data_IF_769992657127
#
_entry.id   IF_769992657127
#
_cell.length_a   1.000
_cell.length_b   1.000
_cell.length_c   1.000
_cell.angle_alpha   90.00
_cell.angle_beta   90.00
_cell.angle_gamma   90.00
#
_symmetry.space_group_name_H-M   'P 1'
#
loop_
_entity.id
_entity.type
_entity.pdbx_description
1 polymer ?
#
# COMPACT_ATOMS: atom_id res chain seq x y z
N UNK A 1 43.52 77.81 -53.67
CA UNK A 1 43.00 78.13 -52.52
C UNK A 1 43.16 77.51 -51.25
N UNK A 2 43.65 77.79 -49.85
CA UNK A 2 44.17 76.95 -49.20
C UNK A 2 43.61 75.96 -48.16
N UNK A 3 44.38 74.84 -47.45
CA UNK A 3 43.97 74.19 -46.13
C UNK A 3 43.26 73.59 -46.09
N UNK A 4 43.11 72.43 -45.39
CA UNK A 4 44.16 71.84 -44.39
C UNK A 4 43.06 71.73 -42.81
N UNK A 5 42.86 70.65 -42.22
CA UNK A 5 43.11 70.30 -40.99
C UNK A 5 42.61 68.47 -40.44
N UNK A 6 43.55 68.22 -39.88
CA UNK A 6 43.78 66.59 -39.14
C UNK A 6 42.88 66.49 -37.87
N UNK A 7 42.15 65.79 -37.18
CA UNK A 7 42.49 64.61 -37.01
C UNK A 7 41.78 63.88 -35.84
N UNK A 8 41.73 62.58 -34.51
CA UNK A 8 42.99 61.34 -35.42
C UNK A 8 42.21 60.18 -34.70
N UNK A 9 42.47 59.31 -35.02
CA UNK A 9 42.61 57.74 -34.96
C UNK A 9 41.66 57.35 -34.18
N UNK A 10 41.14 55.85 -33.68
CA UNK A 10 42.30 54.43 -33.17
C UNK A 10 40.97 53.15 -33.93
N UNK A 11 41.25 52.50 -34.64
CA UNK A 11 42.03 50.76 -34.00
C UNK A 11 40.79 50.20 -33.75
N UNK A 12 40.46 48.73 -34.01
CA UNK A 12 40.89 47.52 -33.61
C UNK A 12 39.49 46.29 -34.63
N UNK A 13 39.62 45.28 -34.98
CA UNK A 13 40.88 44.41 -34.92
C UNK A 13 40.03 42.89 -35.78
N UNK A 14 40.65 42.59 -36.59
CA UNK A 14 40.72 40.95 -36.66
C UNK A 14 39.62 39.80 -36.46
N UNK A 15 39.22 39.05 -37.29
CA UNK A 15 39.02 37.56 -36.35
C UNK A 15 38.63 36.71 -37.84
N UNK A 16 39.36 35.47 -37.96
CA UNK A 16 38.93 34.74 -39.53
C UNK A 16 38.66 33.42 -38.64
N UNK A 17 38.02 32.71 -39.85
CA UNK A 17 37.86 31.23 -39.74
C UNK A 17 37.29 30.74 -38.79
N UNK A 18 36.02 29.60 -38.86
CA UNK A 18 36.76 27.73 -39.53
C UNK A 18 35.68 27.01 -40.17
N UNK A 19 34.93 26.47 -40.97
CA UNK A 19 34.30 25.45 -41.47
C UNK A 19 34.20 24.33 -40.45
N UNK A 20 32.56 23.43 -41.00
CA UNK A 20 32.58 22.58 -40.00
C UNK A 20 32.18 21.55 -41.25
N UNK A 21 33.01 20.19 -40.88
CA UNK A 21 32.76 19.16 -41.97
C UNK A 21 31.83 17.97 -41.40
N UNK A 22 30.79 17.43 -42.24
CA UNK A 22 30.18 16.34 -41.64
C UNK A 22 30.24 15.60 -40.80
N UNK A 23 29.06 15.19 -40.21
CA UNK A 23 29.13 13.54 -38.95
C UNK A 23 27.39 13.50 -38.87
N UNK A 24 27.33 12.70 -39.94
CA UNK A 24 25.47 12.21 -39.28
C UNK A 24 25.72 10.25 -39.63
N UNK A 25 26.51 9.77 -38.15
CA UNK A 25 25.86 8.18 -38.09
C UNK A 25 24.85 7.89 -36.58
N UNK A 26 23.92 7.20 -36.90
CA UNK A 26 22.66 7.16 -36.28
C UNK A 26 22.83 6.31 -34.82
N UNK A 27 22.28 7.10 -33.59
CA UNK A 27 22.21 6.23 -32.24
C UNK A 27 21.17 5.41 -32.79
N UNK A 28 20.92 4.24 -33.03
CA UNK A 28 19.99 3.21 -32.05
C UNK A 28 19.68 3.37 -31.39
N UNK A 29 18.51 3.85 -30.47
CA UNK A 29 18.16 4.21 -29.34
C UNK A 29 17.22 2.69 -29.52
N UNK A 30 17.39 1.94 -29.02
CA UNK A 30 16.34 0.67 -28.33
C UNK A 30 15.92 1.12 -27.30
N UNK A 31 14.54 1.44 -28.29
CA UNK A 31 12.89 1.99 -27.31
C UNK A 31 12.90 -0.13 -26.63
N UNK A 32 12.96 -0.09 -25.76
CA UNK A 32 12.29 -1.03 -25.08
C UNK A 32 11.31 -0.75 -24.13
N UNK A 33 10.26 -1.64 -25.19
CA UNK A 33 8.86 -1.74 -25.06
C UNK A 33 8.70 -2.54 -22.89
N UNK A 34 8.67 -2.18 -21.96
CA UNK A 34 8.18 -2.92 -21.30
C UNK A 34 6.74 -2.80 -20.89
N UNK A 35 6.14 -3.74 -21.38
CA UNK A 35 4.77 -4.23 -21.58
C UNK A 35 4.76 -4.10 -19.79
N UNK A 36 3.92 -3.43 -19.29
CA UNK A 36 3.60 -3.04 -17.81
C UNK A 36 2.68 -4.64 -17.41
N UNK A 37 2.44 -5.51 -17.17
CA UNK A 37 2.04 -6.84 -16.67
C UNK A 37 0.92 -5.84 -16.14
N UNK A 38 -0.35 -5.30 -16.20
CA UNK A 38 -1.24 -4.74 -15.76
C UNK A 38 -1.87 -6.12 -15.03
N UNK A 39 -1.61 -6.02 -13.57
CA UNK A 39 -1.72 -6.54 -12.71
C UNK A 39 -3.45 -6.49 -12.65
N UNK A 40 -4.26 -7.13 -12.78
CA UNK A 40 -5.94 -8.09 -12.50
C UNK A 40 -6.30 -7.91 -10.95
N UNK A 41 -6.94 -6.74 -10.58
CA UNK A 41 -7.35 -6.90 -9.20
C UNK A 41 -8.72 -8.33 -9.09
N UNK A 42 -8.11 -9.17 -8.39
CA UNK A 42 -9.08 -10.73 -8.32
C UNK A 42 -10.04 -9.66 -7.66
N UNK A 43 -11.70 -10.20 -8.02
CA UNK A 43 -12.42 -10.10 -7.47
C UNK A 43 -13.12 -10.63 -5.93
N UNK A 44 -13.01 -10.33 -4.49
CA UNK A 44 -12.82 -11.16 -3.38
C UNK A 44 -14.35 -11.32 -2.96
N UNK A 45 -15.51 -10.11 -3.02
CA UNK A 45 -16.53 -10.62 -2.77
C UNK A 45 -17.22 -9.14 -3.68
N UNK A 46 -18.58 -9.32 -3.96
CA UNK A 46 -19.93 -8.51 -4.29
C UNK A 46 -21.03 -8.60 -4.05
N UNK A 47 -21.80 -7.53 -4.06
CA UNK A 47 -22.71 -7.59 -3.58
C UNK A 47 -23.74 -6.73 -4.49
N UNK A 48 -24.60 -6.68 -5.33
CA UNK A 48 -25.54 -5.79 -5.91
C UNK A 48 -27.37 -5.72 -5.24
N UNK A 49 -27.38 -6.74 -4.54
CA UNK A 49 -28.32 -6.72 -3.74
C UNK A 49 -29.67 -6.75 -4.69
N UNK A 50 -29.63 -7.17 -6.31
CA UNK A 50 -30.23 -7.40 -7.10
C UNK A 50 -31.58 -8.52 -7.14
N UNK A 51 -30.76 -9.39 -6.34
CA UNK A 51 -32.02 -10.80 -5.62
C UNK A 51 -32.59 -10.73 -4.73
N UNK A 52 -32.89 -9.52 -3.93
CA UNK A 52 -33.50 -9.22 -3.02
C UNK A 52 -33.25 -10.05 -1.34
N UNK A 53 -31.79 -10.30 -1.30
CA UNK A 53 -31.20 -10.80 0.40
C UNK A 53 -29.67 -9.81 0.20
N UNK A 54 -29.57 -9.79 1.51
CA UNK A 54 -28.39 -9.88 2.14
C UNK A 54 -27.48 -10.60 2.50
N UNK A 55 -27.51 -11.97 1.85
CA UNK A 55 -26.72 -13.36 2.45
C UNK A 55 -25.21 -12.62 2.47
N UNK A 56 -24.58 -13.49 3.33
CA UNK A 56 -23.07 -13.52 3.50
C UNK A 56 -22.94 -12.00 4.53
N UNK A 57 -24.35 -11.33 4.71
CA UNK A 57 -23.82 -9.89 5.56
C UNK A 57 -24.46 -10.34 7.09
N UNK A 58 -23.13 -9.72 7.87
CA UNK A 58 -23.51 -9.81 9.36
C UNK A 58 -23.62 -8.58 10.16
N UNK A 59 -24.85 -8.53 10.62
CA UNK A 59 -24.95 -6.74 11.06
C UNK A 59 -24.82 -6.60 12.78
N UNK A 60 -24.74 -5.62 13.32
CA UNK A 60 -24.09 -5.05 14.35
C UNK A 60 -25.32 -3.64 14.34
N UNK A 61 -26.14 -3.56 14.93
CA UNK A 61 -26.94 -2.57 15.63
C UNK A 61 -27.90 -2.56 14.27
N UNK A 62 -28.70 -1.36 14.67
CA UNK A 62 -29.84 -0.32 13.94
C UNK A 62 -30.59 -1.56 12.84
N UNK A 63 -31.44 -1.14 12.02
CA UNK A 63 -32.35 -1.90 11.18
C UNK A 63 -32.00 -2.22 9.60
N UNK A 64 -31.79 -3.33 9.60
CA UNK A 64 -31.14 -3.52 7.77
C UNK A 64 -31.94 -4.66 7.07
N UNK A 65 -32.33 -3.82 5.58
CA UNK A 65 -33.24 -5.02 5.14
C UNK A 65 -32.79 -4.61 3.68
N UNK A 66 -32.87 -5.61 2.90
CA UNK A 66 -32.60 -5.27 1.34
C UNK A 66 -34.67 -5.37 1.00
N UNK A 67 -33.97 -3.58 0.00
CA UNK A 67 -35.21 -3.28 -0.55
C UNK A 67 -35.42 -2.90 -1.94
N UNK A 68 -36.01 -2.65 -2.62
CA UNK A 68 -35.71 -2.40 -4.25
C UNK A 68 -34.49 -2.49 -4.69
N UNK A 69 -33.99 -3.22 -4.84
CA UNK A 69 -32.64 -3.48 -5.09
C UNK A 69 -31.59 -3.25 -4.26
N UNK A 70 -31.28 -2.18 -3.03
CA UNK A 70 -30.84 -1.98 -2.48
C UNK A 70 -30.76 -1.94 -1.09
N UNK A 71 -29.56 -2.51 -0.22
CA UNK A 71 -29.49 -2.64 1.21
C UNK A 71 -29.36 -1.61 1.97
N UNK A 72 -29.92 -1.51 2.63
CA UNK A 72 -30.82 -0.25 3.45
C UNK A 72 -30.78 -0.22 4.70
N UNK A 73 -29.86 0.63 5.90
CA UNK A 73 -30.59 0.93 7.14
C UNK A 73 -31.24 2.13 7.19
N UNK A 74 -32.33 1.96 8.32
CA UNK A 74 -33.29 2.61 8.25
C UNK A 74 -33.53 3.36 9.37
N UNK A 75 -32.30 3.46 10.44
CA UNK A 75 -32.71 4.30 11.65
C UNK A 75 -31.35 4.81 11.83
N UNK A 76 -31.69 6.00 12.57
CA UNK A 76 -30.70 7.72 12.70
C UNK A 76 -30.44 7.23 14.74
N UNK A 77 -31.03 6.46 14.64
CA UNK A 77 -30.49 5.78 16.43
C UNK A 77 -29.43 5.18 16.93
N UNK A 78 -28.75 4.67 16.17
CA UNK A 78 -27.56 3.74 16.84
C UNK A 78 -26.27 4.07 16.18
N UNK A 79 -25.10 3.47 16.32
CA UNK A 79 -24.37 2.98 15.60
C UNK A 79 -24.11 1.55 14.72
N UNK A 80 -24.84 1.85 13.60
CA UNK A 80 -25.30 0.67 12.96
C UNK A 80 -23.63 0.11 12.26
N UNK A 81 -23.55 -1.03 11.84
CA UNK A 81 -22.73 -1.67 10.95
C UNK A 81 -23.06 -3.27 9.99
N UNK A 82 -22.93 -3.61 9.06
CA UNK A 82 -22.66 -4.42 8.46
C UNK A 82 -21.78 -5.36 7.60
N UNK A 83 -21.23 -6.54 7.86
CA UNK A 83 -20.14 -6.94 7.75
C UNK A 83 -19.76 -8.12 6.81
N UNK A 84 -19.36 -8.24 5.68
CA UNK A 84 -19.30 -9.54 4.57
C UNK A 84 -17.51 -9.86 4.44
N UNK A 85 -17.73 -10.78 4.05
CA UNK A 85 -16.12 -11.59 3.77
C UNK A 85 -15.35 -12.26 4.71
N UNK A 86 -13.87 -12.34 4.18
CA UNK A 86 -12.76 -13.08 4.88
C UNK A 86 -12.19 -11.89 5.96
N UNK A 87 -11.61 -12.49 7.32
CA UNK A 87 -11.17 -12.03 8.02
C UNK A 87 -9.37 -12.03 7.43
N UNK A 88 -9.25 -13.20 6.61
CA UNK A 88 -8.07 -13.16 5.97
C UNK A 88 -7.36 -12.48 4.52
N UNK A 89 -8.26 -11.13 4.50
CA UNK A 89 -8.32 -10.02 3.33
C UNK A 89 -6.97 -9.11 4.12
N UNK A 90 -5.70 -9.27 3.53
CA UNK A 90 -4.80 -7.90 3.57
C UNK A 90 -4.58 -6.53 2.81
N UNK A 91 -5.20 -7.18 1.38
CA UNK A 91 -4.48 -5.68 0.31
C UNK A 91 -6.06 -5.41 0.09
N UNK A 92 -6.94 -4.87 0.46
CA UNK A 92 -8.54 -4.84 -0.28
C UNK A 92 -8.46 -3.73 -0.71
N UNK A 93 -9.31 -3.11 -1.64
CA UNK A 93 -9.99 -1.76 -1.97
C UNK A 93 -11.47 -2.10 -1.91
N UNK A 94 -12.39 -1.50 -1.14
CA UNK A 94 -14.13 -1.89 -0.90
C UNK A 94 -14.17 -0.33 -1.86
N UNK A 95 -15.47 -0.67 -2.36
CA UNK A 95 -16.45 0.19 -2.96
C UNK A 95 -17.66 0.12 -3.17
N UNK A 96 -18.52 0.37 -2.72
CA UNK A 96 -20.30 0.89 -2.41
C UNK A 96 -20.70 1.91 -3.41
N UNK A 97 -21.64 2.15 -3.91
CA UNK A 97 -22.55 3.22 -3.80
C UNK A 97 -23.43 3.28 -2.48
N UNK A 98 -23.17 4.89 -1.97
CA UNK A 98 -24.25 5.24 -1.03
C UNK A 98 -25.05 6.38 -0.92
N UNK A 99 -26.49 5.99 -0.51
CA UNK A 99 -26.95 7.03 -0.61
C UNK A 99 -27.86 7.66 0.98
N UNK A 100 -26.99 8.73 1.67
CA UNK A 100 -27.81 8.85 2.60
C UNK A 100 -29.15 9.44 2.57
N UNK A 101 -30.33 9.07 3.20
CA UNK A 101 -31.47 9.50 3.49
C UNK A 101 -31.80 10.07 4.43
N UNK A 102 -30.93 10.05 5.79
CA UNK A 102 -31.25 11.10 6.81
C UNK A 102 -29.78 10.90 7.75
N UNK A 103 -29.50 11.95 7.93
CA UNK A 103 -28.43 12.03 9.64
C UNK A 103 -29.06 12.62 10.66
N UNK A 104 -28.61 11.88 11.63
CA UNK A 104 -29.15 11.68 13.14
C UNK A 104 -28.47 13.36 13.40
N UNK A 105 -28.09 13.52 15.25
CA UNK A 105 -27.78 14.48 15.44
C UNK A 105 -26.44 14.45 15.95
N UNK A 106 -26.09 13.19 15.98
CA UNK A 106 -24.78 12.76 16.51
C UNK A 106 -23.60 13.08 16.00
N UNK A 107 -23.17 13.73 17.27
CA UNK A 107 -21.59 13.91 16.31
C UNK A 107 -20.54 12.85 15.27
N UNK A 108 -20.78 12.26 15.53
CA UNK A 108 -20.11 11.24 14.90
C UNK A 108 -20.57 10.38 13.62
N UNK A 109 -22.06 11.05 13.58
CA UNK A 109 -23.05 10.54 12.61
C UNK A 109 -22.14 10.21 10.95
N UNK A 110 -22.54 9.48 10.34
CA UNK A 110 -22.05 9.45 8.55
C UNK A 110 -21.99 8.00 8.28
N UNK A 111 -22.45 7.84 7.43
CA UNK A 111 -22.44 6.64 6.43
C UNK A 111 -21.25 6.42 5.48
N UNK A 112 -20.62 4.91 5.07
CA UNK A 112 -20.04 4.66 3.95
C UNK A 112 -19.51 3.13 4.20
N UNK A 113 -18.15 3.24 4.02
CA UNK A 113 -17.56 1.68 3.78
C UNK A 113 -16.04 1.39 4.74
N UNK A 114 -16.11 0.07 5.31
CA UNK A 114 -15.09 -0.05 5.59
C UNK A 114 -14.13 -1.34 5.61
N UNK A 115 -12.46 -1.35 5.91
CA UNK A 115 -11.98 -2.25 4.92
C UNK A 115 -11.00 -2.55 6.31
N UNK A 116 -10.30 -4.12 6.40
CA UNK A 116 -9.80 -5.13 7.57
C UNK A 116 -10.45 -4.53 8.70
N UNK A 117 -11.67 -4.80 8.45
CA UNK A 117 -12.60 -5.31 9.84
C UNK A 117 -11.91 -6.35 10.87
N UNK A 118 -11.38 -6.46 12.13
CA UNK A 118 -11.90 -7.39 12.70
C UNK A 118 -12.64 -7.54 13.99
N UNK A 119 -13.10 -6.12 14.06
CA UNK A 119 -14.35 -6.46 14.99
C UNK A 119 -15.05 -5.03 14.63
N UNK A 120 -16.38 -4.52 15.52
CA UNK A 120 -16.86 -3.77 15.55
C UNK A 120 -16.66 -1.89 16.21
N UNK A 121 -15.41 -2.61 16.35
CA UNK A 121 -14.45 -1.19 17.14
C UNK A 121 -13.15 -1.61 16.62
N UNK A 122 -12.51 -2.32 15.44
CA UNK A 122 -10.89 -2.25 15.05
C UNK A 122 -11.28 -2.40 13.59
N UNK A 123 -11.24 -1.27 12.85
CA UNK A 123 -11.40 -1.20 11.41
C UNK A 123 -10.81 0.25 10.93
N UNK A 124 -10.67 0.29 9.62
CA UNK A 124 -10.41 1.53 9.17
C UNK A 124 -11.87 1.61 8.15
N UNK A 125 -12.27 2.85 7.83
CA UNK A 125 -13.53 3.40 7.66
C UNK A 125 -13.64 4.34 6.56
N UNK A 126 -14.11 4.55 5.83
CA UNK A 126 -14.08 5.66 4.67
C UNK A 126 -16.00 6.38 4.83
N UNK A 127 -15.80 7.29 5.61
CA UNK A 127 -17.39 7.76 5.97
C UNK A 127 -17.87 9.06 5.64
N UNK A 128 -18.67 9.51 4.89
CA UNK A 128 -19.62 10.53 4.30
C UNK A 128 -20.47 11.31 5.48
N UNK A 129 -20.15 12.56 5.78
CA UNK A 129 -20.60 13.13 6.82
C UNK A 129 -21.34 14.46 6.16
N UNK A 130 -22.50 14.83 6.57
CA UNK A 130 -23.03 15.85 6.11
C UNK A 130 -22.05 16.83 5.31
N UNK A 131 -20.72 17.50 6.08
CA UNK A 131 -19.81 18.16 5.84
C UNK A 131 -18.25 17.76 5.92
N UNK A 132 -18.53 16.62 5.55
CA UNK A 132 -16.93 16.10 5.29
C UNK A 132 -17.08 14.88 5.27
N UNK A 133 -16.08 14.27 4.14
CA UNK A 133 -15.15 12.43 4.35
C UNK A 133 -14.16 12.57 5.03
N UNK A 134 -14.10 10.92 5.68
CA UNK A 134 -13.26 10.80 6.63
C UNK A 134 -12.41 9.75 6.52
N UNK A 135 -11.48 9.28 7.04
CA UNK A 135 -10.74 8.19 7.26
C UNK A 135 -10.46 8.11 8.47
N UNK A 136 -11.57 7.14 9.08
CA UNK A 136 -11.43 6.50 10.47
C UNK A 136 -11.02 5.25 10.60
N UNK A 137 -10.62 5.34 12.09
CA UNK A 137 -9.74 4.39 12.87
C UNK A 137 -11.15 3.98 14.00
N UNK A 138 -11.62 2.61 13.82
CA UNK A 138 -12.56 2.33 14.81
C UNK A 138 -13.36 3.35 14.65
N UNK A 139 -14.36 3.27 15.63
CA UNK A 139 -15.63 4.60 16.17
C UNK A 139 -15.04 5.93 16.62
N UNK A 140 -14.00 5.95 17.29
CA UNK A 140 -13.77 7.31 17.46
C UNK A 140 -12.44 8.40 17.07
N UNK A 141 -11.92 7.50 16.23
CA UNK A 141 -10.50 8.59 15.59
C UNK A 141 -10.95 8.77 14.53
N UNK A 142 -10.92 9.76 14.07
CA UNK A 142 -10.20 10.23 12.72
C UNK A 142 -8.75 10.58 12.23
N UNK A 143 -8.09 9.85 11.24
CA UNK A 143 -7.16 9.82 10.76
C UNK A 143 -6.62 10.95 9.82
N UNK A 144 -7.81 11.30 9.04
CA UNK A 144 -7.55 12.31 7.84
C UNK A 144 -9.11 12.56 7.51
N UNK A 145 -9.62 13.61 6.66
CA UNK A 145 -10.89 14.39 6.40
C UNK A 145 -10.41 15.80 5.71
N UNK A 146 -11.75 15.78 4.64
CA UNK A 146 -11.80 16.91 3.42
C UNK A 146 -12.92 17.06 3.98
N UNK A 147 -13.35 18.65 3.14
CA UNK A 147 -14.29 19.14 3.11
C UNK A 147 -15.01 18.67 1.97
N UNK A 148 -16.52 18.23 2.41
CA UNK A 148 -17.07 17.28 1.09
C UNK A 148 -18.68 17.37 1.79
N UNK A 149 -19.95 18.06 0.57
CA UNK A 149 -20.77 18.65 0.95
C UNK A 149 -22.15 17.74 0.89
N UNK A 150 -22.46 16.59 1.69
CA UNK A 150 -23.09 15.60 1.26
C UNK A 150 -24.60 15.87 1.42
N UNK A 151 -25.68 15.85 0.47
CA UNK A 151 -26.87 15.93 0.71
C UNK A 151 -27.59 14.62 0.44
N UNK A 152 -28.72 14.54 1.70
CA UNK A 152 -29.75 13.67 1.70
C UNK A 152 -30.59 13.13 0.21
N UNK A 153 -30.98 12.06 -0.17
CA UNK A 153 -31.70 11.43 -1.01
C UNK A 153 -30.39 11.59 -2.65
N UNK A 154 -29.08 12.01 -2.40
CA UNK A 154 -27.95 11.95 -3.63
C UNK A 154 -27.18 10.78 -3.36
N UNK A 155 -26.87 10.04 -4.30
CA UNK A 155 -25.72 8.50 -4.26
C UNK A 155 -24.09 9.32 -4.60
N UNK A 156 -23.44 8.56 -3.96
CA UNK A 156 -22.49 8.98 -4.27
C UNK A 156 -21.63 7.67 -3.82
N UNK A 157 -20.68 7.19 -5.09
CA UNK A 157 -19.39 6.26 -4.65
C UNK A 157 -18.38 6.43 -4.04
N UNK A 158 -18.43 5.83 -2.95
CA UNK A 158 -17.26 5.29 -1.76
C UNK A 158 -16.27 4.56 -2.46
N UNK A 159 -14.97 5.04 -2.59
CA UNK A 159 -13.79 4.38 -2.63
C UNK A 159 -12.55 4.04 -1.67
N UNK A 160 -12.31 2.92 -0.65
CA UNK A 160 -11.48 2.92 -0.26
C UNK A 160 -10.13 2.02 0.06
N UNK A 161 -9.04 2.24 -0.41
CA UNK A 161 -7.81 1.29 -0.69
C UNK A 161 -7.23 1.11 0.72
N UNK A 162 -6.65 -0.11 1.16
CA UNK A 162 -5.88 -0.48 2.12
C UNK A 162 -4.98 -1.25 1.66
N UNK A 163 -3.51 -0.94 1.71
CA UNK A 163 -2.60 -1.77 0.95
C UNK A 163 -1.47 -1.33 2.08
N UNK A 164 -0.50 -2.12 2.91
CA UNK A 164 0.24 -2.17 3.24
C UNK A 164 -0.47 -1.27 4.69
N UNK A 165 0.46 -0.02 5.26
CA UNK A 165 0.12 1.55 5.85
C UNK A 165 -1.02 2.06 5.34
N UNK A 166 -0.79 1.90 3.87
CA UNK A 166 -1.81 3.04 2.82
C UNK A 166 -2.80 2.88 3.26
N UNK A 167 -3.37 4.30 3.45
CA UNK A 167 -4.78 4.41 3.54
C UNK A 167 -5.51 5.32 2.04
N UNK A 168 -7.04 4.92 1.09
CA UNK A 168 -6.44 6.30 0.47
C UNK A 168 -8.29 5.99 0.13
N UNK A 169 -9.16 7.40 0.19
CA UNK A 169 -10.39 7.62 0.33
C UNK A 169 -10.88 8.59 -1.07
N UNK A 170 -11.39 8.10 -1.65
CA UNK A 170 -12.43 8.81 -2.47
C UNK A 170 -13.49 8.59 -2.88
N UNK A 171 -14.22 10.03 -3.13
CA UNK A 171 -15.66 10.02 -4.00
C UNK A 171 -15.45 9.97 -4.69
N UNK A 172 -16.86 9.78 -5.79
CA UNK A 172 -16.96 9.47 -7.05
C UNK A 172 -15.82 9.56 -8.47
N UNK A 173 -14.65 8.46 -7.72
CA UNK A 173 -13.79 8.40 -8.48
C UNK A 173 -12.76 9.29 -7.49
N UNK A 174 -12.80 10.47 -7.09
CA UNK A 174 -11.71 11.44 -7.20
C UNK A 174 -11.41 11.42 -5.59
N UNK A 175 -10.13 11.13 -5.61
CA UNK A 175 -9.29 10.78 -4.26
C UNK A 175 -9.35 12.32 -3.53
N UNK A 176 -9.92 12.23 -2.28
CA UNK A 176 -10.47 13.32 -1.56
C UNK A 176 -9.20 13.09 -0.11
N UNK A 177 -8.89 12.01 0.37
CA UNK A 177 -8.46 11.97 1.67
C UNK A 177 -7.25 10.84 1.66
N UNK A 178 -5.99 10.22 2.22
CA UNK A 178 -5.48 9.60 2.69
C UNK A 178 -4.47 10.27 3.69
N UNK A 179 -4.00 8.90 3.94
CA UNK A 179 -3.23 8.84 5.60
C UNK A 179 -2.21 7.59 5.27
N UNK A 180 -1.43 7.32 6.44
CA UNK A 180 -1.08 6.28 7.06
C UNK A 180 -1.36 5.32 8.34
N UNK A 181 -1.49 4.14 8.73
CA UNK A 181 -2.05 3.63 10.02
C UNK A 181 -1.76 2.20 9.32
N UNK A 182 -0.96 1.28 10.13
CA UNK A 182 -0.58 -0.24 10.07
C UNK A 182 -1.41 -1.12 11.38
N UNK A 183 -1.95 -0.27 12.18
CA UNK A 183 -2.69 -1.04 13.11
C UNK A 183 -3.42 -2.09 12.77
N UNK A 184 -4.72 -2.33 11.80
CA UNK A 184 -5.29 -3.59 11.36
C UNK A 184 -4.76 -3.82 10.09
N UNK A 185 -4.45 -5.27 10.10
CA UNK A 185 -2.94 -5.69 8.92
C UNK A 185 -4.00 -6.59 8.07
N UNK A 186 -5.55 -7.08 8.29
CA UNK A 186 -6.12 -7.71 7.86
C UNK A 186 -7.56 -7.81 8.48
N UNK A 187 -8.61 -8.04 7.27
CA UNK A 187 -9.90 -8.21 8.36
C UNK A 187 -10.78 -8.33 6.89
N UNK A 188 -12.14 -8.05 7.44
CA UNK A 188 -13.58 -8.76 6.32
C UNK A 188 -13.80 -6.78 5.82
N UNK A 189 -14.60 -6.85 5.29
CA UNK A 189 -15.45 -5.71 4.38
C UNK A 189 -16.62 -5.47 5.31
N UNK A 190 -16.82 -4.04 5.00
CA UNK A 190 -18.14 -3.79 5.64
C UNK A 190 -18.68 -1.94 5.28
N UNK A 191 -20.31 -2.48 6.20
CA UNK A 191 -20.76 -0.96 5.34
C UNK A 191 -20.88 -0.32 7.15
N UNK A 192 -21.13 0.95 7.03
CA UNK A 192 -20.68 2.29 8.13
C UNK A 192 -22.14 2.79 8.24
N UNK A 193 -23.22 2.74 9.20
CA UNK A 193 -24.16 3.61 8.71
C UNK A 193 -24.44 4.47 10.81
N UNK A 194 -23.55 5.29 10.88
CA UNK A 194 -23.69 5.75 12.17
C UNK A 194 -24.57 6.89 12.11
N UNK A 195 -25.44 6.74 13.23
CA UNK A 195 -26.14 7.37 13.67
C UNK A 195 -27.34 8.26 12.23
N UNK A 196 -27.57 7.33 11.02
CA UNK A 196 -27.29 7.73 10.38
C UNK A 196 -28.34 6.55 9.11
N UNK A 197 -29.16 7.00 8.65
CA UNK A 197 -30.28 6.07 7.34
C UNK A 197 -29.45 6.37 5.97
N UNK A 198 -29.81 5.64 5.34
CA UNK A 198 -29.08 5.38 4.19
C UNK A 198 -29.42 3.87 3.62
N UNK A 199 -29.40 4.02 2.08
CA UNK A 199 -29.08 2.75 1.30
C UNK A 199 -27.42 2.65 0.97
N UNK A 200 -27.08 1.42 0.50
CA UNK A 200 -26.27 0.76 0.02
C UNK A 200 -26.30 -0.03 -1.28
N UNK A 201 -25.33 -0.07 -2.47
CA UNK A 201 -25.46 -0.99 -3.34
C UNK A 201 -24.59 -1.03 -3.85
N UNK A 202 -24.03 -2.22 -5.15
CA UNK A 202 -23.10 -2.18 -6.04
C UNK A 202 -21.93 -2.17 -5.19
N UNK A 203 -21.90 -3.08 -3.95
CA UNK A 203 -20.56 -3.59 -3.22
C UNK A 203 -19.83 -4.12 -4.13
N UNK A 204 -18.06 -3.64 -3.91
CA UNK A 204 -17.05 -4.36 -4.78
C UNK A 204 -16.15 -4.83 -3.87
N UNK A 205 -15.52 -5.67 -3.93
CA UNK A 205 -13.96 -5.85 -2.93
C UNK A 205 -13.13 -6.33 -3.69
N UNK A 206 -12.05 -5.96 -4.18
CA UNK A 206 -10.90 -6.59 -4.99
C UNK A 206 -9.60 -6.95 -4.10
N UNK A 207 -8.88 -7.58 -4.04
CA UNK A 207 -7.56 -7.46 -4.09
C UNK A 207 -7.12 -6.18 -4.70
N UNK A 208 -6.32 -5.57 -4.07
CA UNK A 208 -5.49 -4.44 -4.67
C UNK A 208 -4.47 -5.00 -5.51
N UNK A 209 -4.07 -5.41 -6.47
CA UNK A 209 -3.02 -5.90 -7.37
C UNK A 209 -2.39 -4.30 -7.93
N UNK A 210 -1.95 -3.81 -7.50
CA UNK A 210 -1.16 -2.97 -7.27
C UNK A 210 0.22 -3.65 -8.28
N UNK A 211 1.10 -2.78 -9.07
CA UNK A 211 2.01 -3.12 -9.69
C UNK A 211 3.09 -3.66 -8.21
N UNK A 212 3.43 -5.22 -7.94
CA UNK A 212 4.28 -5.63 -7.16
C UNK A 212 5.61 -5.04 -8.14
N UNK A 213 6.08 -4.42 -7.21
CA UNK A 213 7.67 -4.10 -7.70
C UNK A 213 8.54 -5.44 -8.11
N UNK A 214 8.55 -5.99 -9.53
CA UNK A 214 8.74 -7.56 -9.67
C UNK A 214 10.15 -6.72 -9.54
N UNK A 215 10.64 -7.34 -8.40
CA UNK A 215 12.86 -7.49 -7.86
C UNK A 215 13.09 -7.65 -9.32
N UNK A 216 13.90 -7.20 -9.97
CA UNK A 216 14.55 -7.31 -11.31
C UNK A 216 15.48 -8.58 -10.71
N UNK A 217 15.02 -9.48 -11.91
CA UNK A 217 16.03 -11.38 -11.00
C UNK A 217 17.73 -10.27 -11.03
N UNK A 218 18.07 -10.81 -10.11
CA UNK A 218 19.58 -9.76 -9.41
C UNK A 218 20.28 -10.55 -11.10
N UNK A 219 20.59 -8.95 -11.00
CA UNK A 219 21.60 -8.86 -12.17
C UNK A 219 22.67 -9.76 -11.97
N UNK A 220 22.62 -10.76 -12.46
CA UNK A 220 24.01 -11.55 -12.06
C UNK A 220 25.48 -10.81 -12.62
N UNK A 221 26.48 -10.78 -11.49
CA UNK A 221 27.60 -9.54 -12.16
C UNK A 221 28.26 -10.77 -13.15
N UNK A 222 28.40 -10.12 -14.23
CA UNK A 222 29.07 -10.61 -15.33
C UNK A 222 30.53 -10.86 -14.32
N UNK A 223 30.91 -12.38 -13.67
CA UNK A 223 31.97 -12.49 -13.89
C UNK A 223 32.71 -12.44 -14.77
N UNK A 224 33.86 -11.51 -15.28
CA UNK A 224 35.31 -11.42 -15.84
C UNK A 224 35.68 -12.91 -15.21
N UNK A 225 36.15 -13.22 -16.90
CA UNK A 225 37.30 -14.53 -16.60
C UNK A 225 38.29 -14.54 -16.03
N UNK A 226 38.32 -14.99 -14.96
CA UNK A 226 40.07 -14.73 -14.67
C UNK A 226 41.36 -15.33 -15.53
N UNK A 227 42.08 -14.57 -15.54
CA UNK A 227 43.24 -15.11 -16.19
C UNK A 227 43.95 -15.90 -16.32
N UNK A 228 43.67 -16.70 -17.19
CA UNK A 228 44.45 -18.16 -17.49
C UNK A 228 45.37 -18.39 -17.05
N UNK A 229 45.74 -19.18 -16.05
CA UNK A 229 46.69 -19.21 -15.18
C UNK A 229 48.09 -20.14 -15.98
N UNK A 230 48.89 -20.02 -16.66
CA UNK A 230 49.63 -20.98 -16.79
C UNK A 230 50.27 -22.11 -16.52
N UNK A 231 50.64 -23.14 -16.84
CA UNK A 231 50.71 -24.85 -16.26
C UNK A 231 51.60 -24.67 -15.58
N UNK A 232 51.74 -24.78 -14.17
CA UNK A 232 52.49 -25.32 -13.21
C UNK A 232 53.63 -26.56 -13.47
N UNK A 233 54.62 -26.75 -13.69
CA UNK A 233 55.77 -27.50 -13.63
C UNK A 233 55.52 -28.70 -12.64
N UNK A 234 54.88 -29.85 -13.01
CA UNK A 234 54.87 -30.77 -12.01
C UNK A 234 55.95 -31.27 -11.06
N UNK A 235 56.08 -31.45 -9.81
CA UNK A 235 57.73 -31.61 -9.10
C UNK A 235 57.24 -32.91 -8.96
N UNK A 236 58.43 -33.92 -8.95
CA UNK A 236 58.22 -35.30 -8.35
C UNK A 236 58.05 -36.03 -7.28
N UNK A 237 57.64 -37.38 -7.03
CA UNK A 237 57.31 -37.24 -5.57
C UNK A 237 58.94 -37.18 -4.66
N UNK A 238 58.53 -37.10 -4.02
CA UNK A 238 59.97 -37.96 -2.45
C UNK A 238 59.12 -38.65 -1.42
N UNK A 239 59.89 -39.45 -1.02
CA UNK A 239 59.99 -40.98 -0.63
C UNK A 239 59.18 -40.75 0.69
N UNK A 240 58.33 -41.87 0.94
CA UNK A 240 58.09 -42.21 2.34
C UNK A 240 59.24 -42.56 3.12
N UNK A 241 59.21 -42.17 4.82
CA UNK A 241 59.84 -42.81 6.00
C UNK A 241 58.96 -42.85 7.00
N UNK A 242 59.21 -43.77 8.06
CA UNK A 242 58.24 -43.99 9.06
C UNK A 242 58.30 -43.73 10.41
N UNK A 243 57.26 -43.88 10.99
CA UNK A 243 56.55 -44.06 13.03
C UNK A 243 57.75 -43.80 13.64
N UNK A 244 57.35 -42.82 14.74
CA UNK A 244 58.03 -43.48 16.03
C UNK A 244 57.03 -43.43 17.39
N UNK A 245 56.45 -44.19 18.06
CA UNK A 245 55.63 -43.82 18.97
C UNK A 245 56.12 -42.52 20.53
N UNK A 246 55.07 -41.92 20.84
CA UNK A 246 55.11 -41.71 22.84
C UNK A 246 53.37 -41.99 22.73
N UNK A 247 53.02 -41.82 23.95
CA UNK A 247 51.69 -41.43 25.11
C UNK A 247 52.89 -41.50 26.24
N UNK A 248 52.03 -41.63 27.25
CA UNK A 248 50.92 -40.43 27.38
C UNK A 248 51.02 -39.13 28.62
N UNK A 249 49.97 -39.01 29.13
CA UNK A 249 49.37 -38.43 30.58
C UNK A 249 48.18 -37.22 30.91
N UNK A 250 47.48 -37.14 31.60
CA UNK A 250 47.02 -35.91 32.50
C UNK A 250 47.01 -34.50 31.60
N UNK A 251 45.72 -34.04 32.60
CA UNK A 251 44.78 -34.57 33.72
C UNK A 251 43.61 -33.52 33.84
N UNK A 252 42.64 -33.47 34.66
CA UNK A 252 41.75 -32.83 35.34
C UNK A 252 41.04 -31.49 34.22
N UNK A 253 39.76 -31.19 34.69
CA UNK A 253 38.98 -31.08 35.64
C UNK A 253 37.43 -30.52 35.28
N UNK A 254 36.61 -30.58 36.39
CA UNK A 254 34.79 -31.15 35.99
C UNK A 254 34.16 -29.66 35.64
N UNK A 255 32.94 -29.30 36.12
CA UNK A 255 32.11 -29.04 35.44
C UNK A 255 31.07 -28.00 36.60
N UNK A 256 30.32 -27.32 36.25
CA UNK A 256 28.95 -26.71 36.72
C UNK A 256 28.62 -25.38 35.84
N UNK A 257 27.40 -25.73 35.31
CA UNK A 257 25.87 -26.10 36.22
C UNK A 257 24.69 -24.88 34.70
N UNK A 258 23.76 -25.50 34.68
CA UNK A 258 22.53 -24.82 34.18
C UNK A 258 21.53 -24.34 35.18
N UNK A 259 20.81 -22.88 35.18
CA UNK A 259 20.52 -22.57 36.21
C UNK A 259 18.87 -22.31 35.29
N UNK A 260 17.94 -23.02 35.84
CA UNK A 260 16.70 -23.32 35.50
C UNK A 260 15.78 -22.38 36.13
N UNK A 261 14.61 -21.63 35.96
CA UNK A 261 13.79 -20.73 36.27
C UNK A 261 12.81 -21.29 37.34
N UNK A 262 11.99 -21.32 37.99
CA UNK A 262 10.62 -20.77 37.88
C UNK A 262 9.97 -19.40 38.90
N UNK A 263 9.40 -18.71 38.79
CA UNK A 263 7.69 -18.63 38.84
C UNK A 263 7.21 -17.87 39.91
N UNK A 264 6.60 -17.11 39.85
CA UNK A 264 5.69 -16.59 41.31
C UNK A 264 4.88 -17.28 42.32
N UNK A 265 3.34 -16.27 42.47
CA UNK A 265 3.43 -15.50 42.87
C UNK A 265 3.04 -14.81 44.85
N UNK A 266 2.30 -13.37 44.50
CA UNK A 266 1.29 -12.96 45.64
C UNK A 266 1.92 -12.31 46.72
N UNK A 267 1.23 -11.50 46.82
CA UNK A 267 0.85 -10.24 47.62
C UNK A 267 -0.75 -10.90 48.68
N UNK A 268 -0.59 -10.59 49.67
CA UNK A 268 -1.74 -9.15 49.56
C UNK A 268 -1.35 -8.28 51.53
N UNK A 269 -1.48 -7.24 51.26
CA UNK A 269 -2.47 -6.61 52.39
C UNK A 269 -3.14 -4.89 51.82
#
# INVERSE_FOLDING_TARGET
MQAAQNGPTRRRGTGTRIALVAGVTAAVTALVFTIGSAASAATLFSDDFADGNANGWSTSGGSWSVSSGAYAQSGSSASAKSLAGSTSWTTVTVSATVRPTAFGSAGSRGIGIAARVQSTSNFYALVLTPSSVQIRKGAGTTLASASFSASTGTSYTLTLSANGGSLVGSVNGSQLVSTSDSSYGSGRAGLVANYTAGAFDNVLVTDAAGPSPTTAPPSTPTTTPPPRRRPRRRRPPRRRRPRAHRSPAGSSGGPRRPAVRPVGPAAPR
#
